data_IF_156171716463
#
_entry.id   IF_156171716463
#
_cell.length_a   1.000
_cell.length_b   1.000
_cell.length_c   1.000
_cell.angle_alpha   90.00
_cell.angle_beta   90.00
_cell.angle_gamma   90.00
#
_symmetry.space_group_name_H-M   'P 1'
#
loop_
_entity.id
_entity.type
_entity.pdbx_description
1 polymer ?
#
# COMPACT_ATOMS: atom_id res chain seq x y z
N UNK A 1 -18.45 -1.36 24.18
CA UNK A 1 -17.19 -1.68 23.82
C UNK A 1 -17.12 -1.27 22.66
N UNK A 2 -16.74 -0.38 22.26
CA UNK A 2 -16.51 0.42 21.08
C UNK A 2 -15.02 -0.45 20.22
N UNK A 3 -15.32 -1.00 19.45
CA UNK A 3 -13.81 -1.57 18.46
C UNK A 3 -13.03 -0.65 18.19
N UNK A 4 -12.39 -0.76 18.62
CA UNK A 4 -10.76 -0.05 18.61
C UNK A 4 -10.39 0.04 16.96
N UNK A 5 -10.70 1.23 16.23
CA UNK A 5 -10.20 1.68 15.50
C UNK A 5 -8.67 1.18 15.02
N UNK A 6 -8.06 -0.02 14.18
CA UNK A 6 -6.35 -0.54 14.29
C UNK A 6 -5.47 0.53 14.26
N UNK A 7 -4.58 0.45 15.32
CA UNK A 7 -3.82 1.66 15.53
C UNK A 7 -2.81 1.46 13.92
N UNK A 8 -3.01 0.61 13.34
CA UNK A 8 -1.72 1.20 11.98
C UNK A 8 -2.30 2.13 10.95
N UNK A 9 -3.34 2.50 11.29
CA UNK A 9 -3.32 3.60 10.30
C UNK A 9 -3.32 5.17 10.79
N UNK A 10 -2.48 4.35 12.10
CA UNK A 10 -2.08 6.46 12.57
C UNK A 10 -0.56 6.74 12.17
N UNK A 11 0.39 5.55 11.92
CA UNK A 11 1.57 5.61 11.64
C UNK A 11 1.67 6.69 10.23
N UNK A 12 0.48 6.46 9.19
CA UNK A 12 0.64 7.25 8.21
C UNK A 12 0.52 8.53 7.91
N UNK A 13 0.20 9.87 9.36
CA UNK A 13 0.12 10.82 9.43
C UNK A 13 0.77 11.51 8.75
N UNK A 14 1.91 10.83 7.87
CA UNK A 14 2.95 11.53 6.91
C UNK A 14 1.89 11.83 5.66
N UNK A 15 2.32 13.58 5.39
CA UNK A 15 2.02 14.07 4.17
C UNK A 15 2.20 13.23 3.34
N UNK A 16 1.25 12.36 2.63
CA UNK A 16 0.83 11.89 1.53
C UNK A 16 0.67 12.64 0.19
N UNK A 17 1.65 13.12 -0.71
CA UNK A 17 1.32 14.11 -1.48
C UNK A 17 1.03 13.18 -2.94
N UNK A 18 -0.59 13.29 -3.30
CA UNK A 18 -1.03 12.50 -4.38
C UNK A 18 -0.73 11.39 -3.79
N UNK A 19 -1.23 10.15 -3.24
CA UNK A 19 -1.04 8.86 -3.44
C UNK A 19 -1.76 8.42 -4.85
N UNK A 20 -1.01 7.67 -5.44
CA UNK A 20 -1.29 6.83 -7.12
C UNK A 20 -1.23 5.73 -6.72
N UNK A 21 -2.62 4.74 -6.88
CA UNK A 21 -2.99 3.16 -6.37
C UNK A 21 -3.39 2.33 -7.64
N UNK A 22 -2.99 1.44 -8.16
CA UNK A 22 -3.90 0.74 -9.26
C UNK A 22 -3.81 -0.48 -9.18
N UNK A 23 -4.88 -1.03 -8.73
CA UNK A 23 -5.32 -2.56 -8.67
C UNK A 23 -5.53 -3.08 -9.85
N UNK A 24 -5.32 -3.81 -10.71
CA UNK A 24 -5.34 -4.88 -12.34
C UNK A 24 -5.68 -6.07 -11.47
N UNK A 25 -6.51 -6.66 -12.66
CA UNK A 25 -7.23 -7.91 -12.47
C UNK A 25 -6.29 -8.83 -13.81
N UNK A 26 -5.44 -9.44 -13.45
CA UNK A 26 -4.59 -10.52 -14.91
C UNK A 26 -5.03 -11.58 -14.70
N UNK A 27 -4.95 -12.41 -16.04
CA UNK A 27 -5.31 -13.88 -15.86
C UNK A 27 -4.39 -14.99 -15.06
N UNK A 28 -3.58 -14.15 -14.60
CA UNK A 28 -3.02 -14.85 -13.39
C UNK A 28 -2.74 -14.68 -11.95
N UNK A 29 -3.76 -13.52 -11.61
CA UNK A 29 -4.17 -13.22 -10.72
C UNK A 29 -4.38 -11.79 -10.02
N UNK A 30 -4.08 -10.89 -9.47
CA UNK A 30 -4.37 -9.49 -8.95
C UNK A 30 -2.69 -8.64 -8.87
N UNK A 31 -2.17 -7.40 -9.24
CA UNK A 31 -1.39 -6.63 -9.24
C UNK A 31 -2.01 -5.27 -8.60
N UNK A 32 -0.99 -5.15 -7.27
CA UNK A 32 -1.71 -3.78 -6.71
C UNK A 32 -0.22 -3.19 -7.23
N UNK A 33 -0.33 -1.71 -7.47
CA UNK A 33 0.84 -1.30 -7.62
C UNK A 33 0.55 0.34 -7.23
N UNK A 34 1.68 0.73 -6.94
CA UNK A 34 1.61 2.41 -5.60
C UNK A 34 3.14 2.79 -6.19
N UNK A 35 2.72 4.42 -6.65
CA UNK A 35 3.56 5.53 -6.36
C UNK A 35 3.25 6.48 -5.60
N UNK A 36 3.80 6.66 -4.57
CA UNK A 36 3.43 7.60 -3.54
C UNK A 36 4.31 8.91 -3.53
N UNK A 37 4.46 10.09 -3.40
CA UNK A 37 5.23 11.37 -2.83
C UNK A 37 5.32 11.56 -1.98
N UNK A 38 6.25 11.61 -1.29
CA UNK A 38 6.65 12.31 -0.04
C UNK A 38 7.69 13.27 0.12
N UNK A 39 7.66 14.04 1.32
CA UNK A 39 8.77 15.25 1.19
C UNK A 39 10.25 14.67 1.00
N UNK A 40 10.21 13.13 1.43
CA UNK A 40 11.75 12.81 1.38
C UNK A 40 12.18 11.92 0.37
N UNK A 41 10.80 11.79 -0.78
CA UNK A 41 11.28 11.12 -2.20
C UNK A 41 10.22 10.72 -2.19
N UNK A 42 10.32 9.78 -3.74
CA UNK A 42 8.82 8.86 -4.11
C UNK A 42 9.10 7.63 -3.93
N UNK A 43 8.18 7.15 -3.23
CA UNK A 43 7.91 5.63 -2.77
C UNK A 43 7.15 4.68 -3.81
N UNK A 44 8.03 3.68 -4.72
CA UNK A 44 7.40 3.09 -5.61
C UNK A 44 7.38 1.69 -5.31
N UNK A 45 6.34 0.57 -5.23
CA UNK A 45 6.12 -0.66 -4.92
C UNK A 45 5.31 -1.43 -6.08
N UNK A 46 5.19 -2.40 -6.01
CA UNK A 46 4.09 -3.66 -7.00
C UNK A 46 3.57 -4.70 -5.83
N UNK A 47 3.15 -5.17 -6.04
CA UNK A 47 2.81 -6.69 -5.63
C UNK A 47 1.93 -7.56 -6.61
N UNK A 48 1.76 -8.36 -6.41
CA UNK A 48 1.09 -9.83 -7.19
C UNK A 48 0.82 -10.63 -6.31
N UNK A 49 -0.24 -11.21 -6.90
CA UNK A 49 -1.12 -12.45 -5.70
C UNK A 49 -2.29 -12.72 -6.69
N UNK A 50 -2.71 -14.59 -5.93
CA UNK A 50 -3.89 -14.73 -6.66
C UNK A 50 -4.85 -14.83 -6.05
N UNK A 51 -4.80 -14.05 -4.56
CA UNK A 51 -5.77 -13.52 -4.08
C UNK A 51 -5.48 -12.13 -3.70
N UNK A 52 -6.85 -11.07 -4.13
CA UNK A 52 -6.64 -9.57 -4.23
C UNK A 52 -6.33 -8.86 -2.75
N UNK A 53 -6.42 -9.55 -1.44
CA UNK A 53 -6.18 -8.77 -0.34
C UNK A 53 -4.91 -9.64 -0.20
N UNK A 54 -4.40 -10.24 -0.46
CA UNK A 54 -3.05 -11.00 -0.14
C UNK A 54 -1.94 -9.60 -1.27
N UNK A 55 -2.22 -9.52 -2.48
CA UNK A 55 -1.41 -8.47 -3.38
C UNK A 55 -1.70 -7.43 -2.50
N UNK A 56 -2.58 -6.71 -1.72
CA UNK A 56 -3.00 -5.23 -1.33
C UNK A 56 -1.80 -5.42 0.14
N UNK A 57 -2.00 -6.69 0.82
CA UNK A 57 -1.56 -6.65 1.82
C UNK A 57 0.22 -6.59 1.70
N UNK A 58 0.31 -7.35 0.88
CA UNK A 58 1.79 -7.70 0.31
C UNK A 58 2.68 -6.16 -0.03
N UNK A 59 1.89 -5.62 -0.74
CA UNK A 59 1.80 -3.92 -1.27
C UNK A 59 2.46 -3.29 0.06
N UNK A 60 1.07 -3.01 1.42
CA UNK A 60 1.52 -2.24 2.08
C UNK A 60 2.93 -2.59 2.57
N UNK A 61 3.34 -4.01 2.70
CA UNK A 61 4.57 -4.46 3.96
C UNK A 61 5.77 -4.00 2.87
N UNK A 62 5.66 -3.59 1.44
CA UNK A 62 6.72 -2.99 0.72
C UNK A 62 6.74 -1.66 1.13
N UNK A 63 5.62 -0.85 1.01
CA UNK A 63 5.70 0.16 1.45
C UNK A 63 5.97 1.20 2.66
N UNK A 64 5.38 0.02 3.53
CA UNK A 64 6.24 0.01 5.18
C UNK A 64 8.16 0.20 5.37
N UNK A 65 7.90 -0.67 4.46
CA UNK A 65 9.65 -1.06 4.49
C UNK A 65 10.34 0.45 3.99
N UNK A 66 9.88 0.51 2.34
CA UNK A 66 10.64 1.52 1.82
C UNK A 66 10.43 2.84 2.61
N UNK A 67 9.50 3.31 3.38
CA UNK A 67 9.07 4.36 4.01
C UNK A 67 9.99 4.84 5.17
N UNK A 68 10.61 3.56 5.94
CA UNK A 68 11.36 3.83 6.81
C UNK A 68 13.15 4.73 6.77
#
# INVERSE_FOLDING_TARGET
MSQTVSPKLDKWQTHLINPHIILSKEPQGFIADATINTPNGHLVASARHEDMYAAINELINKLETAAQ
#
